data_IF_048568563464
#
_entry.id   IF_048568563464
#
_cell.length_a   1.000
_cell.length_b   1.000
_cell.length_c   1.000
_cell.angle_alpha   90.00
_cell.angle_beta   90.00
_cell.angle_gamma   90.00
#
_symmetry.space_group_name_H-M   'P 1'
#
loop_
_entity.id
_entity.type
_entity.pdbx_description
1 polymer ?
#
# COMPACT_ATOMS: atom_id res chain seq x y z
N UNK A 1 -22.73 -1.46 -80.21
CA UNK A 1 -24.01 -1.71 -79.86
C UNK A 1 -24.81 -2.11 -78.61
N UNK A 2 -25.10 -1.35 -77.95
CA UNK A 2 -26.91 -0.89 -77.76
C UNK A 2 -26.80 -2.54 -77.00
N UNK A 3 -27.62 -1.98 -75.43
CA UNK A 3 -28.73 -0.44 -74.96
C UNK A 3 -28.27 -0.70 -73.57
N UNK A 4 -28.46 0.65 -72.70
CA UNK A 4 -29.09 0.39 -71.56
C UNK A 4 -30.84 0.42 -71.27
N UNK A 5 -31.48 -0.49 -70.02
CA UNK A 5 -32.27 -0.36 -69.53
C UNK A 5 -32.19 0.01 -67.95
N UNK A 6 -33.23 0.99 -67.67
CA UNK A 6 -32.87 1.53 -65.71
C UNK A 6 -34.42 0.72 -65.35
N UNK A 7 -34.10 1.18 -63.66
CA UNK A 7 -35.25 1.05 -62.75
C UNK A 7 -35.61 -0.67 -62.16
N UNK A 8 -36.35 -0.39 -60.95
CA UNK A 8 -36.24 0.28 -59.71
C UNK A 8 -35.95 0.32 -58.66
N UNK A 9 -35.96 0.98 -57.70
CA UNK A 9 -35.50 1.27 -56.34
C UNK A 9 -36.34 1.25 -55.35
N UNK A 10 -36.02 0.83 -53.86
CA UNK A 10 -36.44 1.13 -52.77
C UNK A 10 -37.38 0.26 -51.90
N UNK A 11 -36.14 -0.27 -50.91
CA UNK A 11 -36.60 -1.75 -50.06
C UNK A 11 -35.54 -1.40 -48.37
N UNK A 12 -35.73 -0.25 -48.09
CA UNK A 12 -35.50 0.30 -46.61
C UNK A 12 -35.78 -0.56 -45.27
N UNK A 13 -34.86 -1.60 -44.83
CA UNK A 13 -35.12 -2.77 -44.12
C UNK A 13 -34.99 -1.60 -42.93
N UNK A 14 -36.11 -1.47 -41.57
CA UNK A 14 -35.96 -1.28 -40.42
C UNK A 14 -35.52 -2.23 -39.90
N UNK A 15 -34.54 -1.74 -38.92
CA UNK A 15 -34.18 -3.56 -38.53
C UNK A 15 -34.80 -2.99 -36.81
N UNK A 16 -35.34 -3.86 -36.36
CA UNK A 16 -35.81 -3.66 -34.92
C UNK A 16 -35.13 -3.70 -33.73
N UNK A 17 -35.45 -2.95 -32.89
CA UNK A 17 -34.93 -2.45 -31.75
C UNK A 17 -35.28 -4.32 -30.69
N UNK A 18 -34.69 -5.01 -29.94
CA UNK A 18 -34.80 -5.26 -29.09
C UNK A 18 -35.73 -4.91 -27.97
N UNK A 19 -36.83 -5.37 -27.81
CA UNK A 19 -37.73 -4.72 -26.44
C UNK A 19 -37.26 -5.64 -25.10
N UNK A 20 -36.96 -4.50 -24.13
CA UNK A 20 -36.62 -5.02 -23.24
C UNK A 20 -37.85 -5.22 -22.14
N UNK A 21 -38.01 -6.09 -20.99
CA UNK A 21 -39.17 -6.16 -20.49
C UNK A 21 -38.89 -5.11 -19.42
N UNK A 22 -40.51 -4.90 -19.09
CA UNK A 22 -41.30 -3.90 -18.07
C UNK A 22 -40.20 -4.20 -16.43
N UNK A 23 -39.62 -3.53 -15.66
CA UNK A 23 -38.99 -3.77 -14.52
C UNK A 23 -40.61 -3.72 -13.61
N UNK A 24 -40.80 -4.87 -12.81
CA UNK A 24 -41.80 -5.19 -12.29
C UNK A 24 -41.67 -4.13 -10.69
N UNK A 25 -42.38 -3.78 -10.05
CA UNK A 25 -42.17 -2.55 -8.73
C UNK A 25 -41.87 -3.58 -7.93
N UNK A 26 -40.70 -3.46 -6.78
CA UNK A 26 -40.51 -4.27 -5.53
C UNK A 26 -41.48 -3.73 -4.95
N UNK A 27 -42.45 -4.09 -3.53
CA UNK A 27 -43.24 -3.75 -2.78
C UNK A 27 -42.03 -3.67 -1.49
N UNK A 28 -42.12 -2.25 -1.00
CA UNK A 28 -41.76 -2.16 -0.08
C UNK A 28 -42.63 -2.42 1.59
N UNK A 29 -41.90 -3.50 1.96
CA UNK A 29 -42.23 -4.08 3.56
C UNK A 29 -42.05 -3.13 4.68
N UNK A 30 -43.59 -2.40 4.97
CA UNK A 30 -42.77 -1.76 5.98
C UNK A 30 -42.19 -1.88 7.21
N UNK A 31 -40.64 -1.31 7.33
CA UNK A 31 -39.82 -1.89 8.94
C UNK A 31 -40.53 -0.85 10.11
N UNK A 32 -41.25 -1.61 11.25
CA UNK A 32 -41.47 -1.17 12.41
C UNK A 32 -40.03 -0.89 13.24
N UNK A 33 -40.10 0.50 13.54
CA UNK A 33 -39.37 1.18 14.14
C UNK A 33 -39.61 0.21 16.00
N UNK A 34 -38.56 -0.29 16.69
CA UNK A 34 -38.49 -0.76 18.08
C UNK A 34 -37.45 -0.02 18.36
N UNK A 35 -37.45 1.07 19.31
CA UNK A 35 -35.98 1.70 19.67
C UNK A 35 -35.13 0.73 20.58
N UNK A 36 -34.12 0.17 20.25
CA UNK A 36 -33.19 -0.51 21.17
C UNK A 36 -32.50 0.51 21.46
N UNK A 37 -31.97 0.94 22.87
CA UNK A 37 -30.94 1.82 23.30
C UNK A 37 -29.61 1.88 22.97
N UNK A 38 -29.03 2.83 22.76
CA UNK A 38 -27.47 2.93 22.84
C UNK A 38 -27.13 2.35 23.93
N UNK A 39 -26.79 1.26 24.22
CA UNK A 39 -25.54 0.87 24.86
C UNK A 39 -24.15 1.23 24.51
N UNK A 40 -23.45 2.40 24.72
CA UNK A 40 -22.05 2.82 24.59
C UNK A 40 -21.74 2.22 25.77
N UNK A 41 -20.92 1.12 25.27
CA UNK A 41 -20.48 -0.31 26.20
C UNK A 41 -19.03 -0.09 25.74
N UNK A 42 -18.77 0.39 26.41
CA UNK A 42 -17.07 0.03 26.28
C UNK A 42 -16.55 -0.95 26.92
N UNK A 43 -16.19 -1.59 25.32
CA UNK A 43 -15.40 -3.00 25.47
C UNK A 43 -14.06 -3.42 24.56
N UNK A 44 -13.01 -2.19 24.93
CA UNK A 44 -11.85 -2.39 24.94
C UNK A 44 -11.15 -3.24 24.68
N UNK A 45 -11.37 -4.29 24.06
CA UNK A 45 -10.48 -5.47 24.32
C UNK A 45 -9.10 -4.77 23.13
N UNK A 46 -8.60 -4.54 23.39
CA UNK A 46 -7.26 -3.96 22.77
C UNK A 46 -6.93 -5.16 21.93
N UNK A 47 -7.09 -4.97 20.97
CA UNK A 47 -6.72 -6.12 19.90
C UNK A 47 -5.01 -6.21 19.78
N UNK A 48 -5.13 -8.08 19.81
CA UNK A 48 -3.74 -8.12 20.33
C UNK A 48 -2.61 -7.46 19.00
N UNK A 49 -1.90 -7.07 19.42
CA UNK A 49 -0.98 -6.42 17.71
C UNK A 49 -0.30 -8.09 17.20
N UNK A 50 -0.24 -7.64 16.07
CA UNK A 50 -0.21 -8.46 14.94
C UNK A 50 1.26 -8.72 14.65
N UNK A 51 2.39 -9.60 15.06
CA UNK A 51 3.41 -9.67 15.23
C UNK A 51 3.93 -10.10 13.79
N UNK A 52 4.56 -9.71 12.71
CA UNK A 52 5.37 -10.47 11.70
C UNK A 52 6.87 -11.32 12.19
N UNK A 53 6.90 -12.77 11.56
CA UNK A 53 7.84 -13.02 11.70
C UNK A 53 9.25 -12.08 11.36
N UNK A 54 10.57 -12.44 11.46
CA UNK A 54 11.29 -11.37 10.80
C UNK A 54 12.03 -12.31 9.83
N UNK A 55 12.57 -11.92 9.17
CA UNK A 55 13.32 -12.16 7.86
C UNK A 55 14.53 -11.93 7.23
N UNK A 56 15.61 -12.48 8.39
CA UNK A 56 17.17 -12.12 8.95
C UNK A 56 17.71 -12.08 7.34
N UNK A 57 17.27 -13.56 6.77
CA UNK A 57 18.09 -13.16 5.00
C UNK A 57 17.85 -12.43 4.10
N UNK A 58 16.54 -11.89 4.19
CA UNK A 58 15.93 -10.70 3.34
C UNK A 58 16.52 -9.49 3.97
N UNK A 59 17.05 -9.12 5.49
CA UNK A 59 17.94 -7.84 6.14
C UNK A 59 18.98 -8.14 5.65
N UNK A 60 19.40 -9.21 5.28
CA UNK A 60 20.86 -9.43 5.06
C UNK A 60 21.56 -9.37 3.81
N UNK A 61 20.69 -9.94 3.37
CA UNK A 61 20.37 -9.72 1.36
C UNK A 61 20.42 -8.18 0.89
N UNK A 62 19.59 -7.52 1.79
CA UNK A 62 19.65 -5.86 1.52
C UNK A 62 20.25 -5.27 1.92
N UNK A 63 21.02 -5.87 2.76
CA UNK A 63 22.78 -5.11 3.47
C UNK A 63 23.68 -5.03 2.65
N UNK A 64 23.85 -6.07 2.19
CA UNK A 64 24.86 -6.68 1.14
C UNK A 64 24.62 -5.65 -0.72
N UNK A 65 23.30 -5.45 -0.52
CA UNK A 65 22.74 -4.94 -2.21
C UNK A 65 23.09 -3.88 -1.91
N UNK A 66 23.85 -3.13 -3.55
CA UNK A 66 23.98 -1.71 -3.89
C UNK A 66 22.33 -1.44 -4.15
N UNK A 67 22.12 -0.47 -4.77
CA UNK A 67 20.46 0.34 -5.17
C UNK A 67 20.29 -0.06 -6.56
N UNK A 68 21.35 -0.49 -7.56
CA UNK A 68 21.27 -1.08 -8.91
C UNK A 68 20.63 -2.90 -8.44
N UNK A 69 20.75 -3.27 -7.52
CA UNK A 69 21.18 -4.66 -7.36
C UNK A 69 19.87 -5.47 -6.57
N UNK A 70 19.06 -4.09 -5.72
CA UNK A 70 17.81 -4.02 -4.95
C UNK A 70 16.71 -5.18 -5.78
N UNK A 71 16.40 -5.28 -7.71
CA UNK A 71 15.92 -6.11 -7.99
C UNK A 71 15.92 -7.82 -7.63
N UNK A 72 17.26 -8.39 -7.58
CA UNK A 72 18.08 -9.11 -7.69
C UNK A 72 17.42 -9.77 -5.95
N UNK A 73 17.24 -8.97 -4.91
CA UNK A 73 16.98 -9.06 -3.68
C UNK A 73 15.29 -9.67 -3.88
N UNK A 74 14.78 -8.70 -4.68
CA UNK A 74 13.46 -9.05 -4.38
C UNK A 74 13.16 -10.35 -5.54
N UNK A 75 13.80 -10.58 -6.39
CA UNK A 75 13.60 -12.38 -7.45
C UNK A 75 14.39 -13.64 -6.40
N UNK A 76 14.86 -13.26 -5.69
CA UNK A 76 15.22 -14.37 -4.48
C UNK A 76 14.05 -14.13 -3.49
N UNK A 77 13.71 -13.26 -2.96
CA UNK A 77 12.65 -13.12 -2.00
C UNK A 77 10.91 -12.29 -2.34
N UNK A 78 10.63 -13.14 -3.34
CA UNK A 78 9.63 -12.52 -4.07
C UNK A 78 8.12 -12.30 -3.10
N UNK A 79 8.34 -12.80 -1.98
CA UNK A 79 7.07 -12.92 -0.87
C UNK A 79 7.45 -11.87 0.27
N UNK A 80 8.69 -11.28 0.07
CA UNK A 80 8.83 -9.68 1.31
C UNK A 80 8.47 -8.86 1.26
N UNK A 81 7.88 -8.50 1.67
CA UNK A 81 7.23 -7.26 2.01
C UNK A 81 8.25 -5.65 1.86
N UNK A 82 9.35 -6.29 2.91
CA UNK A 82 10.45 -5.56 2.91
C UNK A 82 11.00 -5.23 1.49
N UNK A 83 11.53 -6.19 1.04
CA UNK A 83 12.39 -6.14 -0.21
C UNK A 83 11.93 -5.46 -1.60
N UNK A 84 10.63 -5.47 -1.88
CA UNK A 84 9.93 -4.61 -2.26
C UNK A 84 9.31 -3.00 -2.05
N UNK A 85 9.52 -3.07 -0.58
CA UNK A 85 9.23 -1.30 -0.23
C UNK A 85 10.82 -0.75 -0.60
N UNK A 86 11.83 -1.50 -0.10
CA UNK A 86 13.36 -1.05 -0.51
C UNK A 86 13.30 -0.56 -2.06
N UNK A 87 12.70 -1.58 -2.76
CA UNK A 87 12.85 -1.48 -4.36
C UNK A 87 12.17 -0.38 -4.64
N UNK A 88 11.04 0.05 -3.79
CA UNK A 88 10.27 1.47 -4.47
C UNK A 88 10.79 2.10 -4.29
N UNK A 89 11.13 2.39 -3.08
CA UNK A 89 12.29 4.00 -2.02
C UNK A 89 13.14 3.96 -3.04
N UNK A 90 14.27 3.12 -3.53
CA UNK A 90 15.37 2.99 -4.15
C UNK A 90 14.79 3.65 -5.87
N UNK A 91 13.71 2.93 -6.67
CA UNK A 91 13.28 3.53 -7.90
C UNK A 91 12.47 4.34 -7.67
N UNK A 92 12.23 4.80 -6.96
CA UNK A 92 11.42 6.41 -5.88
C UNK A 92 12.81 8.14 -6.54
N UNK A 93 13.75 7.46 -5.79
CA UNK A 93 15.02 8.30 -5.92
C UNK A 93 15.65 8.41 -6.74
N UNK A 94 15.41 7.63 -7.80
CA UNK A 94 15.82 7.34 -9.16
C UNK A 94 14.84 8.30 -10.17
N UNK A 95 13.50 9.24 -9.56
CA UNK A 95 12.82 9.70 -10.65
C UNK A 95 11.44 8.42 -11.33
N UNK A 96 11.94 7.55 -10.68
CA UNK A 96 10.64 6.71 -11.49
C UNK A 96 9.14 6.36 -10.61
N UNK A 97 9.09 7.50 -10.41
CA UNK A 97 7.55 7.54 -9.76
C UNK A 97 6.40 6.47 -9.88
N UNK A 98 6.08 6.33 -11.16
CA UNK A 98 5.35 4.99 -11.93
C UNK A 98 5.63 3.53 -11.22
N UNK A 99 6.95 3.42 -11.39
CA UNK A 99 7.84 1.82 -11.01
C UNK A 99 7.88 1.67 -9.92
N UNK A 100 8.16 2.76 -8.82
CA UNK A 100 7.98 2.96 -7.13
C UNK A 100 6.53 2.61 -7.20
N UNK A 101 5.21 3.33 -7.52
CA UNK A 101 4.27 2.84 -7.09
C UNK A 101 3.62 1.68 -7.71
N UNK A 102 4.67 1.13 -8.71
CA UNK A 102 3.73 -0.35 -8.79
C UNK A 102 4.39 -1.51 -7.74
N UNK A 103 5.42 -1.03 -7.75
CA UNK A 103 6.80 -2.04 -7.05
C UNK A 103 6.26 -1.81 -5.07
N UNK A 104 5.59 -0.24 -5.13
CA UNK A 104 5.35 -0.41 -3.24
C UNK A 104 4.22 -1.08 -3.56
N UNK A 105 3.03 -1.04 -4.87
CA UNK A 105 1.81 -2.13 -4.48
C UNK A 105 1.73 -3.33 -4.20
N UNK A 106 2.77 -4.05 -4.97
CA UNK A 106 3.40 -5.71 -4.95
C UNK A 106 3.87 -5.76 -3.29
N UNK A 107 4.50 -4.92 -2.78
CA UNK A 107 4.96 -4.75 -1.68
C UNK A 107 3.60 -4.66 -0.71
N UNK A 108 3.15 -3.67 -0.89
CA UNK A 108 1.66 -3.73 0.18
C UNK A 108 1.14 -5.38 -0.16
N UNK A 109 0.77 -5.87 -1.42
CA UNK A 109 -0.42 -6.90 -1.07
C UNK A 109 0.41 -8.10 -0.49
N UNK A 110 1.83 -8.17 -0.54
CA UNK A 110 2.83 -8.98 -0.02
C UNK A 110 2.59 -9.12 1.52
N UNK A 111 2.77 -8.04 2.06
CA UNK A 111 2.67 -7.97 2.97
C UNK A 111 1.18 -8.02 3.93
N UNK A 112 -0.01 -7.35 3.38
CA UNK A 112 -1.23 -7.99 3.73
C UNK A 112 -1.44 -9.09 3.81
N UNK A 113 -0.47 -10.12 2.98
CA UNK A 113 -1.30 -11.63 2.75
C UNK A 113 -0.03 -12.35 3.88
N UNK A 114 1.42 -11.66 4.04
CA UNK A 114 1.54 -12.24 5.74
C UNK A 114 0.76 -11.57 7.22
N UNK A 115 0.57 -10.26 6.61
CA UNK A 115 -0.22 -10.21 8.21
C UNK A 115 -1.70 -11.09 8.17
N UNK A 116 -2.37 -10.83 7.22
CA UNK A 116 -3.46 -12.52 7.04
C UNK A 116 -2.95 -13.44 7.93
N UNK A 117 -1.87 -14.65 7.66
CA UNK A 117 -1.24 -15.27 7.68
C UNK A 117 -1.49 -15.20 9.47
N UNK A 118 -0.52 -14.02 9.75
CA UNK A 118 -0.54 -14.02 10.83
C UNK A 118 -1.49 -13.41 12.09
N UNK A 119 -2.70 -13.84 11.29
CA UNK A 119 -4.52 -13.37 12.22
C UNK A 119 -4.85 -11.67 11.79
N UNK A 120 -3.97 -11.00 11.37
CA UNK A 120 -4.58 -10.11 10.97
C UNK A 120 -6.13 -9.76 10.15
N UNK A 121 -7.19 -9.14 10.80
CA UNK A 121 -8.33 -9.72 9.21
C UNK A 121 -8.74 -7.91 9.28
N UNK A 122 -8.32 -6.79 8.71
CA UNK A 122 -8.32 -5.82 8.45
C UNK A 122 -8.25 -4.85 9.51
N UNK A 123 -8.05 -4.88 10.57
CA UNK A 123 -8.02 -4.39 11.94
C UNK A 123 -7.74 -4.58 12.61
N UNK A 124 -6.81 -3.54 13.81
CA UNK A 124 -6.12 -3.65 14.90
C UNK A 124 -4.92 -3.39 14.71
N UNK A 125 -3.79 -2.98 15.66
CA UNK A 125 -2.20 -2.27 15.32
C UNK A 125 -1.45 -2.89 14.65
N UNK A 126 -0.61 -2.46 13.93
CA UNK A 126 0.32 -3.20 13.16
C UNK A 126 1.85 -1.84 13.48
N UNK A 127 2.22 -1.99 14.40
CA UNK A 127 3.31 -1.40 15.31
C UNK A 127 4.55 -1.29 14.33
N UNK A 128 5.36 -0.17 14.25
CA UNK A 128 6.54 0.41 14.12
C UNK A 128 7.76 -0.27 15.14
N UNK A 129 7.32 -0.12 16.36
CA UNK A 129 8.33 -0.98 17.11
C UNK A 129 8.54 -2.27 17.07
N UNK A 130 7.63 -3.07 16.70
CA UNK A 130 7.98 -4.39 16.07
C UNK A 130 8.89 -4.12 14.78
N UNK A 131 9.65 -4.75 14.37
CA UNK A 131 10.72 -4.35 13.15
C UNK A 131 10.16 -5.71 12.34
N UNK A 132 9.90 -6.35 12.46
CA UNK A 132 9.55 -7.15 11.30
C UNK A 132 8.31 -6.34 10.55
N UNK A 133 7.18 -5.62 11.21
CA UNK A 133 6.41 -4.83 10.71
C UNK A 133 6.61 -3.85 9.63
N UNK A 134 7.97 -3.29 9.75
CA UNK A 134 8.39 -2.08 9.20
C UNK A 134 8.49 -2.45 7.67
N UNK A 135 8.58 -3.95 7.41
CA UNK A 135 8.21 -3.98 5.38
C UNK A 135 7.03 -3.61 5.29
N UNK A 136 5.87 -4.12 5.45
CA UNK A 136 4.73 -3.76 5.29
C UNK A 136 4.05 -2.35 5.32
N UNK A 137 4.52 -1.44 6.48
CA UNK A 137 4.55 0.15 6.52
C UNK A 137 5.22 1.07 5.77
N UNK A 138 6.47 0.55 5.54
CA UNK A 138 7.59 1.03 4.42
C UNK A 138 6.38 0.68 3.24
N UNK A 139 6.27 0.01 2.67
CA UNK A 139 5.43 -0.61 1.10
C UNK A 139 4.20 0.34 1.16
N UNK A 140 3.43 0.07 2.15
CA UNK A 140 2.06 1.32 2.60
C UNK A 140 2.57 2.91 2.08
N UNK A 141 3.37 3.67 2.66
CA UNK A 141 4.16 4.39 2.69
C UNK A 141 4.59 4.85 1.64
N UNK A 142 5.22 3.97 1.16
CA UNK A 142 6.04 4.13 -0.59
C UNK A 142 4.69 4.84 -1.11
N UNK A 143 3.84 3.61 -1.39
CA UNK A 143 2.47 3.31 -2.36
C UNK A 143 1.79 5.14 -2.03
N UNK A 144 1.76 5.20 -0.35
CA UNK A 144 0.80 6.88 -0.33
C UNK A 144 2.05 7.96 -0.77
N UNK A 145 2.98 7.51 -0.87
CA UNK A 145 3.67 8.71 -1.44
C UNK A 145 3.73 8.56 -3.19
N UNK A 146 3.97 8.14 -3.81
CA UNK A 146 3.87 7.69 -5.07
C UNK A 146 2.31 8.28 -5.60
N UNK A 147 1.71 7.88 -4.79
CA UNK A 147 -0.03 7.84 -4.80
C UNK A 147 -0.28 9.39 -5.51
N UNK A 148 0.03 10.30 -4.08
CA UNK A 148 0.21 11.69 -4.19
C UNK A 148 0.91 12.43 -5.27
N UNK A 149 1.77 11.67 -5.56
CA UNK A 149 2.59 12.48 -6.43
C UNK A 149 1.94 12.07 -8.17
N UNK A 150 1.27 11.31 -8.37
CA UNK A 150 0.49 11.11 -9.54
C UNK A 150 -0.80 11.30 -9.66
N UNK A 151 -1.09 12.56 -8.30
CA UNK A 151 -2.64 12.96 -8.58
C UNK A 151 -3.72 11.85 -7.93
N UNK A 152 -3.68 10.55 -7.51
CA UNK A 152 -4.31 9.62 -6.98
C UNK A 152 -4.45 10.01 -5.60
N UNK A 153 -5.47 11.34 -5.46
CA UNK A 153 -5.77 11.67 -3.97
C UNK A 153 -6.56 10.92 -3.45
N UNK A 154 -7.79 9.86 -3.92
CA UNK A 154 -8.55 8.99 -3.38
C UNK A 154 -7.84 7.77 -2.79
N UNK A 155 -6.33 7.45 -3.33
CA UNK A 155 -5.51 6.20 -3.00
C UNK A 155 -4.52 6.74 -1.62
N UNK A 156 -4.05 8.21 -1.67
CA UNK A 156 -3.35 8.97 -0.88
C UNK A 156 -3.77 8.91 0.52
N UNK A 157 -5.37 9.16 0.60
CA UNK A 157 -6.18 9.40 1.82
C UNK A 157 -6.35 8.52 2.08
N UNK A 158 -7.11 6.91 1.85
CA UNK A 158 -6.87 6.00 2.21
C UNK A 158 -5.77 5.07 2.45
N UNK A 159 -4.59 5.29 2.09
CA UNK A 159 -3.10 5.11 2.87
C UNK A 159 -3.26 5.81 3.94
N UNK A 160 -3.57 7.21 4.28
CA UNK A 160 -3.02 7.52 4.95
C UNK A 160 -3.65 7.39 6.35
N UNK A 161 -5.29 7.05 6.20
CA UNK A 161 -6.23 6.62 7.13
C UNK A 161 -5.85 4.82 7.66
N UNK A 162 -5.07 4.14 6.88
CA UNK A 162 -4.57 3.16 7.21
C UNK A 162 -3.66 3.02 8.22
N UNK A 163 -2.21 3.95 7.42
CA UNK A 163 -1.17 3.86 8.22
C UNK A 163 -1.24 4.49 9.89
N UNK A 164 -2.15 5.54 9.61
CA UNK A 164 -2.91 6.14 11.53
C UNK A 164 -3.52 5.56 11.91
N UNK A 165 -4.09 4.33 11.21
CA UNK A 165 -4.97 3.62 12.23
C UNK A 165 -4.27 2.17 12.47
N UNK A 166 -3.12 2.01 11.69
CA UNK A 166 -1.64 0.69 11.93
C UNK A 166 -0.47 1.70 13.07
N UNK A 167 -0.32 2.67 13.12
CA UNK A 167 0.47 3.42 13.78
C UNK A 167 0.38 5.13 13.45
N UNK A 168 0.40 5.57 14.48
CA UNK A 168 0.06 7.26 13.97
C UNK A 168 0.96 7.46 14.36
N UNK A 169 2.22 7.08 14.29
CA UNK A 169 4.02 8.02 14.62
C UNK A 169 4.42 7.48 13.40
N UNK A 170 4.14 6.63 12.46
CA UNK A 170 4.38 5.91 10.96
C UNK A 170 4.99 7.04 10.00
N UNK A 171 3.87 7.82 9.54
CA UNK A 171 4.08 8.47 8.62
C UNK A 171 4.92 9.89 9.07
N UNK A 172 4.80 10.27 9.99
CA UNK A 172 5.87 11.37 10.44
C UNK A 172 7.28 11.14 10.68
N UNK A 173 7.59 9.74 10.98
CA UNK A 173 8.85 9.08 11.05
C UNK A 173 9.50 9.06 9.67
N UNK A 174 9.14 8.22 9.03
CA UNK A 174 9.43 8.21 7.50
C UNK A 174 9.28 9.17 6.95
N UNK A 175 8.39 10.62 6.86
CA UNK A 175 8.47 11.79 6.46
C UNK A 175 10.13 11.96 6.49
N UNK A 176 10.69 12.39 8.20
CA UNK A 176 12.20 12.73 8.75
C UNK A 176 12.73 12.05 7.99
N UNK A 177 12.97 10.60 7.71
CA UNK A 177 13.92 9.10 7.25
C UNK A 177 14.20 9.89 5.66
N UNK A 178 12.84 10.60 4.76
CA UNK A 178 13.23 10.69 3.61
C UNK A 178 13.59 12.13 3.32
N UNK A 179 13.59 13.26 4.41
CA UNK A 179 13.76 14.43 4.20
C UNK A 179 15.51 14.88 4.39
N UNK A 180 15.99 13.32 4.63
CA UNK A 180 17.71 13.69 4.97
C UNK A 180 18.29 13.47 3.33
N UNK A 181 18.97 13.90 2.94
CA UNK A 181 19.40 14.12 1.03
C UNK A 181 20.62 12.58 0.90
N UNK A 182 20.83 12.13 2.01
CA UNK A 182 21.83 10.91 1.69
C UNK A 182 21.09 9.58 1.16
N UNK A 183 19.59 9.65 1.05
CA UNK A 183 18.98 8.24 1.21
C UNK A 183 19.44 7.15 1.54
N UNK A 184 18.77 6.67 2.29
CA UNK A 184 19.08 5.11 3.26
C UNK A 184 20.28 5.32 4.22
N UNK A 185 20.56 5.45 5.54
CA UNK A 185 21.15 5.00 6.83
C UNK A 185 20.51 4.11 7.00
N UNK A 186 20.65 3.00 7.55
CA UNK A 186 20.33 1.88 7.85
C UNK A 186 21.31 2.15 9.03
N UNK A 187 20.74 2.86 9.84
CA UNK A 187 21.19 3.14 11.47
C UNK A 187 20.06 3.70 12.24
N UNK A 188 19.85 2.91 13.15
CA UNK A 188 19.63 3.07 14.51
C UNK A 188 21.05 4.09 14.68
N UNK A 189 20.93 4.98 15.47
CA UNK A 189 22.21 5.80 15.91
C UNK A 189 22.90 4.72 16.88
N UNK A 190 24.26 4.09 16.31
CA UNK A 190 24.67 4.04 17.86
C UNK A 190 25.04 5.33 18.40
N UNK A 191 24.47 4.75 20.01
CA UNK A 191 24.62 5.83 20.79
C UNK A 191 26.33 6.67 20.34
N UNK A 192 25.77 8.22 21.02
CA UNK A 192 27.07 8.96 20.58
C UNK A 192 27.81 8.45 21.92
N UNK A 193 29.17 7.88 21.06
CA UNK A 193 30.25 7.54 22.33
C UNK A 193 30.96 9.20 22.28
N UNK A 194 30.71 9.54 23.24
CA UNK A 194 31.10 10.72 23.89
C UNK A 194 32.74 10.39 23.88
N UNK A 195 33.74 11.09 22.89
CA UNK A 195 35.42 10.93 22.92
C UNK A 195 35.51 11.71 24.19
N UNK A 196 36.20 10.71 25.66
CA UNK A 196 37.01 10.99 26.01
C UNK A 196 38.25 11.68 26.08
N UNK A 197 38.29 13.19 26.28
CA UNK A 197 39.32 13.93 26.61
C UNK A 197 40.05 13.68 27.28
N UNK A 198 41.17 12.83 27.59
CA UNK A 198 42.24 12.65 28.95
C UNK A 198 43.03 13.73 28.49
N UNK A 199 43.09 14.88 28.98
CA UNK A 199 44.25 15.83 28.65
C UNK A 199 45.16 14.93 30.34
N UNK A 200 46.33 14.68 29.42
CA UNK A 200 47.59 14.70 30.49
C UNK A 200 47.84 15.85 31.02
N UNK A 201 47.84 16.15 32.06
CA UNK A 201 48.97 17.09 33.08
C UNK A 201 50.28 16.44 33.13
N UNK A 202 51.07 17.65 32.78
CA UNK A 202 52.78 17.48 32.96
C UNK A 202 53.06 18.49 34.22
#
# INVERSE_FOLDING_TARGET
MARFRTGPAAGRGRRGHPRFPLRRPVRRGAVRALLGSSVTGDNLIEQPETLLPAEPEVIEALRRAESGSISGVVEAHPTSSLAWAVLADATHLEGRTLESYAYARVGYHRGLDALRKAGWHGQGPVRWTHEPNRGVLRALYALRRAAGEINEQNEFERLTTFLNGADPTVISRLDQETITPDGYRATDPAPPTEAFFIRGEN
#
